data_IF_225770691395
#
_entry.id   IF_225770691395
#
_cell.length_a   1.000
_cell.length_b   1.000
_cell.length_c   1.000
_cell.angle_alpha   90.00
_cell.angle_beta   90.00
_cell.angle_gamma   90.00
#
_symmetry.space_group_name_H-M   'P 1'
#
loop_
_entity.id
_entity.type
_entity.pdbx_description
1 polymer ?
#
# COMPACT_ATOMS: atom_id res chain seq x y z
N UNK A 1 -17.67 50.10 3.79
CA UNK A 1 -18.47 49.40 2.53
C UNK A 1 -18.37 48.34 2.14
N UNK A 2 -19.29 47.34 2.71
CA UNK A 2 -19.33 46.17 3.31
C UNK A 2 -20.15 45.68 1.70
N UNK A 3 -19.68 44.92 1.13
CA UNK A 3 -20.61 43.79 0.13
C UNK A 3 -20.80 42.32 0.48
N UNK A 4 -21.62 41.94 1.46
CA UNK A 4 -21.73 40.98 1.28
C UNK A 4 -22.48 40.22 -0.02
N UNK A 5 -22.21 38.76 -0.53
CA UNK A 5 -22.43 38.10 -1.52
C UNK A 5 -23.34 36.96 -1.08
N UNK A 6 -24.44 36.76 -0.59
CA UNK A 6 -24.71 35.09 -0.11
C UNK A 6 -25.48 34.49 -2.07
N UNK A 7 -24.72 33.82 -1.54
CA UNK A 7 -24.95 32.46 -2.88
C UNK A 7 -26.44 31.66 -2.16
N UNK A 8 -27.66 31.12 -2.75
CA UNK A 8 -28.79 31.01 -2.54
C UNK A 8 -28.57 29.12 -2.51
N UNK A 9 -29.07 28.20 -1.78
CA UNK A 9 -29.56 27.00 -1.22
C UNK A 9 -30.30 26.48 -2.36
N UNK A 10 -30.31 25.53 -3.19
CA UNK A 10 -31.13 25.45 -4.29
C UNK A 10 -31.27 23.40 -3.09
N UNK A 11 -32.84 23.43 -3.36
CA UNK A 11 -33.48 22.19 -2.28
C UNK A 11 -33.87 21.50 -3.80
N UNK A 12 -33.55 20.05 -3.86
CA UNK A 12 -34.25 19.26 -5.00
C UNK A 12 -35.15 18.43 -3.66
N UNK A 13 -36.36 18.45 -3.98
CA UNK A 13 -36.87 17.25 -3.43
C UNK A 13 -37.61 16.13 -4.31
N UNK A 14 -37.02 15.20 -3.97
CA UNK A 14 -37.35 14.12 -4.83
C UNK A 14 -38.39 13.08 -4.22
N UNK A 15 -39.40 12.76 -5.59
CA UNK A 15 -40.67 12.11 -5.43
C UNK A 15 -40.50 10.64 -5.01
N UNK A 16 -41.57 10.19 -3.82
CA UNK A 16 -41.35 8.92 -3.58
C UNK A 16 -42.34 8.27 -4.45
N UNK A 17 -42.54 7.00 -5.13
CA UNK A 17 -43.21 6.39 -5.66
C UNK A 17 -43.43 4.97 -5.30
N UNK A 18 -44.65 4.37 -4.61
CA UNK A 18 -45.12 3.47 -3.78
C UNK A 18 -45.95 3.01 -5.38
N UNK A 19 -45.88 1.37 -5.75
CA UNK A 19 -46.05 0.87 -6.23
C UNK A 19 -46.57 -0.29 -5.10
N UNK A 20 -47.78 -0.87 -5.13
CA UNK A 20 -48.50 -2.19 -4.73
C UNK A 20 -48.44 -3.34 -5.14
N UNK A 21 -48.33 -4.73 -4.20
CA UNK A 21 -49.23 -5.67 -4.50
C UNK A 21 -49.19 -6.27 -5.48
N UNK A 22 -49.27 -7.17 -5.60
CA UNK A 22 -49.47 -8.96 -5.71
C UNK A 22 -49.29 -10.28 -5.26
N UNK A 23 -50.19 -10.42 -4.27
CA UNK A 23 -50.68 -11.30 -3.38
C UNK A 23 -50.95 -12.82 -4.58
N UNK A 24 -50.09 -14.20 -5.12
CA UNK A 24 -50.75 -15.06 -5.26
C UNK A 24 -50.13 -15.98 -4.41
N UNK A 25 -51.11 -16.92 -3.61
CA UNK A 25 -50.89 -18.01 -3.25
C UNK A 25 -51.27 -19.79 -3.77
N UNK A 26 -49.63 -20.68 -3.93
CA UNK A 26 -50.29 -21.90 -3.94
C UNK A 26 -49.59 -22.68 -3.07
N UNK A 27 -50.07 -23.00 -2.55
CA UNK A 27 -50.23 -24.51 -1.23
C UNK A 27 -49.84 -25.79 -1.92
N UNK A 28 -49.00 -26.01 -1.13
CA UNK A 28 -48.75 -27.60 -0.56
C UNK A 28 -48.22 -28.32 -1.38
N UNK A 29 -46.99 -29.11 -0.56
CA UNK A 29 -46.93 -30.34 -0.56
C UNK A 29 -45.52 -31.15 -1.28
N UNK A 30 -44.76 -31.51 -0.61
CA UNK A 30 -44.10 -32.71 -0.65
C UNK A 30 -42.79 -33.01 -1.05
N UNK A 31 -41.58 -33.27 -0.40
CA UNK A 31 -40.57 -34.37 -0.51
C UNK A 31 -39.41 -34.02 -0.83
N UNK A 32 -38.45 -34.27 0.41
CA UNK A 32 -37.04 -34.83 0.58
C UNK A 32 -36.28 -34.26 0.61
N UNK A 33 -35.52 -33.94 1.89
CA UNK A 33 -33.98 -33.62 1.91
C UNK A 33 -32.76 -33.71 0.93
N UNK A 34 -32.80 -32.68 0.69
CA UNK A 34 -31.39 -32.00 -0.07
C UNK A 34 -30.96 -30.82 0.82
N UNK A 35 -29.81 -31.42 1.69
CA UNK A 35 -29.18 -29.93 2.51
C UNK A 35 -28.27 -29.20 1.70
N UNK A 36 -28.84 -28.24 1.06
CA UNK A 36 -28.02 -27.33 0.25
C UNK A 36 -27.69 -26.20 1.31
N UNK A 37 -26.52 -26.48 1.59
CA UNK A 37 -25.42 -25.88 2.41
C UNK A 37 -25.14 -24.83 1.26
N UNK A 38 -26.09 -23.46 1.86
CA UNK A 38 -26.24 -22.23 1.77
C UNK A 38 -24.94 -21.86 1.77
N UNK A 39 -23.39 -22.14 1.00
CA UNK A 39 -21.88 -21.17 1.26
C UNK A 39 -22.48 -19.69 0.91
N UNK A 40 -22.95 -19.26 1.66
CA UNK A 40 -22.74 -17.79 0.98
C UNK A 40 -20.77 -17.43 1.26
N UNK A 41 -20.44 -18.35 1.08
CA UNK A 41 -19.28 -18.04 0.97
C UNK A 41 -18.76 -16.48 -0.04
N UNK A 42 -18.40 -15.30 1.21
CA UNK A 42 -17.82 -14.29 0.36
C UNK A 42 -16.75 -14.36 -0.68
N UNK A 43 -16.65 -13.82 -1.63
CA UNK A 43 -15.48 -13.98 -2.32
C UNK A 43 -14.35 -13.82 -1.97
N UNK A 44 -14.39 -14.56 -1.33
CA UNK A 44 -12.42 -14.52 -0.91
C UNK A 44 -11.70 -14.51 -2.33
N UNK A 45 -10.95 -13.40 -2.18
CA UNK A 45 -9.99 -13.47 -3.52
C UNK A 45 -8.71 -14.44 -3.03
N UNK A 46 -9.19 -15.33 -4.29
CA UNK A 46 -8.23 -16.70 -4.23
C UNK A 46 -6.77 -16.14 -3.87
N UNK A 47 -5.79 -16.65 -3.07
CA UNK A 47 -4.51 -16.62 -3.57
C UNK A 47 -3.86 -17.38 -3.41
N UNK A 48 -2.27 -17.31 -3.93
CA UNK A 48 -1.61 -18.53 -4.18
C UNK A 48 0.04 -17.91 -3.45
N UNK A 49 1.06 -19.03 -3.10
CA UNK A 49 2.18 -18.37 -2.31
C UNK A 49 3.11 -17.32 -3.02
N UNK A 50 3.12 -17.17 -4.20
CA UNK A 50 3.47 -16.02 -4.68
C UNK A 50 2.91 -14.61 -3.98
N UNK A 51 1.79 -14.66 -3.72
CA UNK A 51 0.58 -12.99 -3.31
C UNK A 51 1.45 -13.32 -1.55
N UNK A 52 1.65 -14.28 -1.34
CA UNK A 52 2.01 -14.60 0.07
C UNK A 52 3.10 -14.04 0.26
N UNK A 53 4.31 -14.43 -0.89
CA UNK A 53 5.37 -14.10 -0.64
C UNK A 53 5.87 -12.74 -0.84
N UNK A 54 4.82 -12.01 -1.70
CA UNK A 54 4.57 -10.29 -2.10
C UNK A 54 4.53 -9.92 -0.91
N UNK A 55 3.44 -10.24 0.08
CA UNK A 55 3.27 -9.56 1.02
C UNK A 55 4.03 -9.36 2.37
N UNK A 56 4.62 -10.95 2.35
CA UNK A 56 6.00 -11.01 3.60
C UNK A 56 7.25 -10.14 3.11
N UNK A 57 7.66 -10.52 1.96
CA UNK A 57 8.63 -9.54 1.75
C UNK A 57 8.70 -8.08 1.25
N UNK A 58 7.20 -7.46 0.91
CA UNK A 58 7.29 -5.99 0.87
C UNK A 58 6.75 -5.10 2.61
N UNK A 59 6.30 -5.86 3.26
CA UNK A 59 6.14 -5.24 4.35
C UNK A 59 7.03 -5.18 4.61
N UNK A 60 8.48 -5.65 5.48
CA UNK A 60 9.83 -5.37 5.50
C UNK A 60 11.01 -3.89 5.04
N UNK A 61 10.45 -4.15 3.66
CA UNK A 61 10.80 -3.38 2.35
C UNK A 61 10.25 -2.17 2.82
N UNK A 62 8.99 -1.74 2.73
CA UNK A 62 8.31 -0.64 3.23
C UNK A 62 8.59 -0.22 4.44
N UNK A 63 8.92 -0.99 5.77
CA UNK A 63 9.41 -0.67 6.98
C UNK A 63 10.60 -0.13 6.92
N UNK A 64 11.84 -0.22 5.64
CA UNK A 64 12.87 0.33 5.98
C UNK A 64 12.71 1.42 4.90
N UNK A 65 12.02 1.54 3.87
CA UNK A 65 11.19 3.22 3.74
C UNK A 65 11.02 3.87 4.37
N UNK A 66 10.05 3.89 5.46
CA UNK A 66 9.43 4.53 6.89
C UNK A 66 10.76 4.78 7.60
N UNK A 67 11.81 3.78 8.19
CA UNK A 67 13.02 4.34 8.41
C UNK A 67 13.63 5.18 7.92
N UNK A 68 13.68 5.14 6.81
CA UNK A 68 14.65 6.37 5.73
C UNK A 68 14.11 7.56 5.77
N UNK A 69 12.66 7.34 5.46
CA UNK A 69 12.08 8.77 5.72
C UNK A 69 11.82 9.37 7.08
N UNK A 70 12.12 8.62 8.22
CA UNK A 70 12.22 9.45 9.13
C UNK A 70 13.70 10.02 9.31
N UNK A 71 14.85 9.36 9.10
CA UNK A 71 15.53 10.07 9.04
C UNK A 71 15.82 11.00 8.37
N UNK A 72 15.31 11.54 7.34
CA UNK A 72 14.83 12.23 6.15
C UNK A 72 14.27 13.74 6.90
N UNK A 73 13.19 13.33 8.00
CA UNK A 73 12.55 13.95 8.85
C UNK A 73 13.47 14.38 10.17
N UNK A 74 14.09 13.98 10.27
CA UNK A 74 15.16 14.02 11.76
C UNK A 74 15.82 15.54 11.18
N UNK A 75 15.65 16.65 12.64
CA UNK A 75 16.23 17.79 12.08
C UNK A 75 17.69 17.80 12.54
N UNK A 76 18.25 16.85 13.12
CA UNK A 76 19.74 17.04 13.16
C UNK A 76 20.45 16.52 11.81
N UNK A 77 19.64 15.68 11.03
CA UNK A 77 20.43 15.46 9.83
C UNK A 77 20.46 16.79 8.57
N UNK A 78 19.45 18.29 8.51
CA UNK A 78 19.09 19.38 8.38
C UNK A 78 18.96 19.05 6.84
N UNK A 79 17.83 17.40 6.61
CA UNK A 79 17.94 17.86 5.45
C UNK A 79 16.61 19.13 4.77
N UNK A 80 16.76 18.94 2.93
CA UNK A 80 16.03 20.08 2.48
C UNK A 80 14.73 19.97 2.89
N UNK A 81 13.90 21.05 2.64
CA UNK A 81 12.23 21.09 2.86
C UNK A 81 11.98 19.89 1.53
N UNK A 82 12.67 19.76 0.07
CA UNK A 82 12.09 19.37 -0.14
C UNK A 82 11.99 17.52 -0.39
N UNK A 83 13.44 17.16 0.31
CA UNK A 83 13.58 16.09 0.75
C UNK A 83 12.70 15.75 2.21
N UNK A 84 12.65 16.40 2.95
CA UNK A 84 11.58 16.16 4.37
C UNK A 84 9.68 16.49 3.83
N UNK A 85 9.64 17.31 2.45
CA UNK A 85 8.17 16.48 1.48
C UNK A 85 7.94 15.08 1.15
N UNK A 86 9.22 15.12 0.79
CA UNK A 86 9.19 14.26 -0.36
C UNK A 86 9.13 12.09 0.91
N UNK A 87 9.96 12.57 1.66
CA UNK A 87 9.99 11.45 3.15
C UNK A 87 8.52 11.72 3.89
N UNK A 88 7.87 12.72 3.94
CA UNK A 88 6.83 12.75 4.42
C UNK A 88 5.74 12.08 3.60
N UNK A 89 5.08 12.11 2.15
CA UNK A 89 4.90 11.56 1.03
C UNK A 89 4.70 10.23 1.57
N UNK A 90 5.85 9.60 1.12
CA UNK A 90 6.71 8.22 1.63
C UNK A 90 5.68 7.19 2.52
N UNK A 91 6.16 8.16 3.36
CA UNK A 91 5.64 7.08 4.87
C UNK A 91 4.45 7.22 4.97
N UNK A 92 3.17 8.27 4.12
CA UNK A 92 2.18 8.59 4.17
C UNK A 92 1.48 8.12 3.44
N UNK A 93 2.28 7.57 2.40
CA UNK A 93 1.97 6.47 1.69
C UNK A 93 2.16 4.94 1.84
N UNK A 94 2.49 4.31 2.56
CA UNK A 94 3.59 2.98 2.79
C UNK A 94 3.19 2.80 3.88
N UNK A 95 2.61 3.37 4.74
CA UNK A 95 2.45 3.28 6.28
C UNK A 95 0.85 2.18 6.21
N UNK A 96 -0.07 3.12 5.41
CA UNK A 96 -1.24 2.01 5.29
C UNK A 96 -1.51 0.98 3.70
N UNK A 97 -0.26 0.51 3.46
CA UNK A 97 0.16 -0.57 2.63
C UNK A 97 0.82 -1.72 3.38
N UNK A 98 1.59 -1.38 4.34
CA UNK A 98 1.81 -2.23 5.65
C UNK A 98 1.15 -2.66 6.16
N UNK A 99 -0.24 -1.72 6.62
CA UNK A 99 -1.57 -2.29 7.46
C UNK A 99 -2.14 -3.45 6.55
N UNK A 100 -2.62 -2.80 5.14
CA UNK A 100 -3.03 -3.69 4.44
C UNK A 100 -2.80 -5.30 3.81
N UNK A 101 -1.42 -5.10 4.10
CA UNK A 101 -0.50 -6.52 3.68
C UNK A 101 -0.37 -7.26 4.90
N UNK A 102 -0.69 -6.99 6.16
CA UNK A 102 -0.53 -7.36 7.19
C UNK A 102 -1.83 -7.90 7.56
N UNK A 103 -2.88 -7.24 7.27
CA UNK A 103 -4.45 -7.85 7.11
C UNK A 103 -4.54 -8.69 6.50
N UNK A 104 -4.10 -9.12 5.23
CA UNK A 104 -4.14 -10.08 4.24
C UNK A 104 -3.11 -11.50 4.83
N UNK A 105 -2.14 -11.35 5.82
CA UNK A 105 -1.67 -12.04 5.84
C UNK A 105 -1.99 -12.86 7.08
N UNK A 106 -2.66 -11.83 7.78
CA UNK A 106 -3.67 -12.40 8.74
C UNK A 106 -5.08 -13.22 8.38
N UNK A 107 -5.47 -12.74 7.28
CA UNK A 107 -6.96 -13.58 6.82
C UNK A 107 -6.70 -14.97 6.10
N UNK A 108 -4.84 -14.58 5.49
CA UNK A 108 -4.88 -16.00 5.22
C UNK A 108 -4.33 -16.92 5.78
N UNK A 109 -4.13 -16.68 7.39
CA UNK A 109 -3.27 -17.59 8.76
C UNK A 109 -1.91 -17.84 8.12
N UNK A 110 -1.15 -16.79 7.21
CA UNK A 110 0.29 -16.84 7.06
C UNK A 110 0.82 -15.90 8.00
N UNK A 111 2.22 -16.32 8.28
CA UNK A 111 3.30 -15.81 9.37
C UNK A 111 3.72 -14.36 8.59
N UNK A 112 4.33 -13.28 9.21
CA UNK A 112 4.97 -12.55 9.23
C UNK A 112 6.18 -12.45 9.31
N UNK A 113 7.21 -12.24 7.90
CA UNK A 113 8.37 -12.45 7.60
C UNK A 113 9.36 -12.22 9.19
N UNK A 114 9.98 -13.09 9.55
CA UNK A 114 11.16 -12.83 10.64
C UNK A 114 12.01 -12.44 10.23
N UNK A 115 12.64 -11.39 10.41
CA UNK A 115 13.54 -10.70 9.88
C UNK A 115 14.65 -10.75 11.18
N UNK A 116 14.44 -11.42 12.45
CA UNK A 116 15.90 -11.98 12.84
C UNK A 116 16.29 -13.25 12.80
N UNK A 117 16.04 -13.91 11.95
CA UNK A 117 16.62 -15.10 11.77
C UNK A 117 17.66 -14.30 10.28
N UNK A 118 19.11 -14.66 10.65
CA UNK A 118 20.24 -14.72 9.09
C UNK A 118 19.70 -15.28 8.23
N UNK A 119 18.57 -14.85 7.38
CA UNK A 119 18.35 -15.11 6.25
C UNK A 119 18.95 -14.06 5.50
N UNK A 120 20.39 -14.82 4.51
CA UNK A 120 21.17 -13.10 3.71
C UNK A 120 19.89 -13.09 2.40
N UNK A 121 18.87 -12.79 2.59
CA UNK A 121 17.74 -12.41 1.48
C UNK A 121 18.38 -10.95 1.72
N UNK A 122 19.39 -10.28 0.81
CA UNK A 122 19.63 -8.89 0.74
C UNK A 122 18.46 -9.19 -0.74
N UNK A 123 17.17 -8.22 -0.44
CA UNK A 123 16.04 -7.86 -0.93
C UNK A 123 16.59 -6.70 -2.16
N UNK A 124 16.67 -6.55 -3.27
CA UNK A 124 17.09 -5.75 -4.06
C UNK A 124 16.02 -4.51 -3.45
N UNK A 125 17.72 -3.64 -3.79
CA UNK A 125 17.09 -2.05 -3.13
C UNK A 125 17.37 -2.12 -1.97
N UNK A 126 17.32 -2.98 -0.78
CA UNK A 126 17.63 -2.38 0.62
C UNK A 126 18.69 -2.11 1.07
N UNK A 127 19.14 -1.53 1.74
CA UNK A 127 20.13 -1.05 2.45
C UNK A 127 20.77 -1.78 3.37
N UNK A 128 21.91 -2.28 3.69
CA UNK A 128 22.09 -2.62 4.95
C UNK A 128 22.51 -1.66 6.09
N UNK A 129 22.56 -2.27 7.45
CA UNK A 129 22.71 -1.98 8.50
C UNK A 129 23.71 -1.20 8.84
N UNK A 130 25.01 -1.32 7.95
CA UNK A 130 26.26 -0.01 7.98
C UNK A 130 26.05 0.61 7.09
N UNK A 131 24.99 0.89 5.42
CA UNK A 131 24.50 1.73 4.88
C UNK A 131 23.61 3.09 5.47
N UNK A 132 23.03 2.51 6.20
CA UNK A 132 22.20 3.20 6.88
C UNK A 132 22.74 4.15 8.24
N UNK A 133 23.68 3.40 8.49
CA UNK A 133 24.65 4.07 9.60
C UNK A 133 25.80 5.14 8.94
N UNK A 134 26.33 4.67 7.85
CA UNK A 134 26.76 5.79 6.98
C UNK A 134 26.27 7.11 6.10
N UNK A 135 24.65 6.82 6.17
CA UNK A 135 24.17 7.52 5.88
C UNK A 135 23.39 8.40 6.99
N UNK A 136 23.36 8.42 8.36
CA UNK A 136 22.93 8.93 9.13
C UNK A 136 23.85 9.29 9.98
N UNK A 137 25.19 9.41 9.52
CA UNK A 137 26.87 10.39 9.46
C UNK A 137 26.26 11.81 8.66
N UNK A 138 26.00 11.53 7.85
CA UNK A 138 25.61 12.49 6.47
C UNK A 138 24.71 13.86 7.12
N UNK A 139 24.60 15.11 6.92
CA UNK A 139 24.23 16.46 6.66
C UNK A 139 23.86 16.80 5.84
N UNK A 140 22.41 17.79 5.76
CA UNK A 140 22.41 19.05 4.52
C UNK A 140 22.60 17.90 2.98
N UNK A 141 23.03 19.25 2.04
CA UNK A 141 23.30 18.59 1.27
C UNK A 141 23.90 17.07 0.97
N UNK A 142 24.57 16.53 1.58
CA UNK A 142 25.46 15.40 1.22
C UNK A 142 24.73 14.20 1.74
N UNK A 143 23.87 14.75 3.04
CA UNK A 143 22.57 13.67 3.13
C UNK A 143 21.47 13.79 2.13
N UNK A 144 21.15 14.95 1.48
CA UNK A 144 20.27 14.95 0.45
C UNK A 144 20.23 14.19 -0.76
N UNK A 145 21.61 14.03 -1.20
CA UNK A 145 21.98 13.15 -2.35
C UNK A 145 21.96 11.58 -1.95
N UNK A 146 22.90 11.27 -0.80
CA UNK A 146 22.87 10.15 -0.49
C UNK A 146 21.35 9.32 -0.50
N UNK A 147 20.75 9.87 0.78
CA UNK A 147 19.16 9.53 0.78
C UNK A 147 18.29 9.48 -0.71
N UNK A 148 18.65 10.42 -1.58
CA UNK A 148 17.33 10.48 -3.02
C UNK A 148 18.12 8.82 -3.22
N UNK A 149 19.52 8.49 -3.63
CA UNK A 149 20.41 7.60 -4.01
C UNK A 149 19.63 6.39 -3.65
N UNK A 150 19.58 6.22 -2.11
CA UNK A 150 19.48 4.96 -1.63
C UNK A 150 17.72 4.87 -2.34
N UNK A 151 17.32 5.92 -1.96
CA UNK A 151 15.39 5.73 -2.16
C UNK A 151 15.08 5.32 -3.49
N UNK A 152 16.31 5.81 -4.84
CA UNK A 152 16.09 5.58 -6.03
C UNK A 152 16.22 4.07 -6.12
N UNK A 153 16.97 3.58 -5.53
CA UNK A 153 17.70 2.07 -5.35
C UNK A 153 16.84 1.26 -4.95
N UNK A 154 16.15 1.97 -3.36
CA UNK A 154 15.13 0.84 -3.04
C UNK A 154 13.84 0.51 -3.76
N UNK A 155 13.20 1.66 -4.13
CA UNK A 155 12.00 1.87 -4.79
C UNK A 155 11.85 1.00 -6.60
N UNK A 156 13.38 0.63 -7.01
CA UNK A 156 13.66 -0.07 -8.21
C UNK A 156 13.27 -1.53 -7.39
N UNK A 157 13.27 -1.54 -6.38
CA UNK A 157 13.49 -3.27 -5.68
C UNK A 157 12.16 -3.08 -5.59
N UNK A 158 10.94 -2.58 -4.53
CA UNK A 158 9.69 -2.82 -4.61
C UNK A 158 9.18 -3.10 -6.11
N UNK A 159 9.65 -2.18 -7.22
CA UNK A 159 8.46 -1.89 -8.78
C UNK A 159 9.17 -3.46 -8.87
N UNK A 160 10.49 -4.26 -8.91
CA UNK A 160 10.73 -5.52 -9.32
C UNK A 160 9.92 -6.75 -8.44
N UNK A 161 9.37 -6.59 -7.51
CA UNK A 161 8.78 -7.67 -6.46
C UNK A 161 7.53 -7.31 -6.81
N UNK A 162 6.94 -5.89 -6.87
CA UNK A 162 5.97 -5.53 -7.36
C UNK A 162 5.62 -6.87 -8.97
N UNK A 163 6.46 -6.01 -10.02
CA UNK A 163 6.46 -6.53 -11.35
C UNK A 163 6.00 -8.23 -11.38
N UNK A 164 7.37 -8.91 -10.34
CA UNK A 164 7.02 -10.88 -10.03
C UNK A 164 5.37 -11.03 -9.83
N UNK A 165 4.94 -10.41 -8.61
CA UNK A 165 3.74 -10.80 -7.88
C UNK A 165 2.70 -10.92 -8.75
N UNK A 166 2.99 -9.26 -9.99
CA UNK A 166 1.96 -9.35 -10.97
C UNK A 166 1.72 -10.56 -12.16
N UNK A 167 3.11 -11.47 -12.24
CA UNK A 167 2.78 -12.30 -13.02
C UNK A 167 2.59 -13.86 -12.69
N UNK A 168 2.89 -13.72 -11.45
CA UNK A 168 2.93 -15.17 -10.94
C UNK A 168 1.97 -15.53 -9.58
N UNK A 169 1.00 -14.18 -9.41
CA UNK A 169 0.34 -14.09 -8.25
C UNK A 169 -1.06 -14.31 -8.65
N UNK A 170 -1.98 -14.87 -7.88
CA UNK A 170 -3.60 -14.74 -8.08
C UNK A 170 -4.70 -14.23 -7.69
N UNK A 171 -4.47 -13.32 -6.19
CA UNK A 171 -5.00 -12.48 -5.91
C UNK A 171 -5.26 -11.12 -6.78
N UNK A 172 -6.51 -10.64 -7.14
CA UNK A 172 -6.74 -9.47 -7.40
C UNK A 172 -6.46 -8.11 -6.77
N UNK A 173 -6.68 -8.43 -5.49
CA UNK A 173 -6.52 -7.39 -4.54
C UNK A 173 -4.81 -7.49 -4.28
N UNK A 174 -3.91 -8.27 -4.62
CA UNK A 174 -2.48 -8.30 -4.59
C UNK A 174 -1.83 -7.66 -5.93
N UNK A 175 -2.36 -7.96 -7.06
CA UNK A 175 -2.05 -7.29 -8.47
C UNK A 175 -2.74 -5.68 -8.73
N UNK A 176 -3.68 -5.58 -7.96
CA UNK A 176 -4.11 -3.88 -7.80
C UNK A 176 -3.40 -3.59 -6.74
N UNK A 177 -2.74 -3.57 -5.94
CA UNK A 177 -2.23 -3.05 -4.90
C UNK A 177 -0.54 -2.74 -5.95
N UNK A 178 0.08 -3.80 -6.58
CA UNK A 178 1.30 -3.88 -6.87
C UNK A 178 1.16 -3.52 -8.27
N UNK A 179 0.23 -2.92 -8.76
CA UNK A 179 0.27 -1.76 -9.78
C UNK A 179 0.21 -0.83 -9.25
N UNK A 180 -0.64 -0.34 -8.05
CA UNK A 180 -0.20 0.83 -7.73
C UNK A 180 0.90 1.46 -6.91
N UNK A 181 1.36 0.80 -6.21
CA UNK A 181 3.02 0.67 -6.04
C UNK A 181 3.90 0.83 -6.86
N UNK A 182 3.79 0.05 -7.85
CA UNK A 182 4.53 0.46 -9.07
C UNK A 182 4.30 2.40 -9.87
N UNK A 183 2.91 2.51 -9.73
CA UNK A 183 2.98 3.58 -10.39
C UNK A 183 3.45 5.02 -8.97
N UNK A 184 2.89 4.71 -8.35
CA UNK A 184 3.49 5.98 -7.27
C UNK A 184 4.93 5.52 -7.20
N UNK A 185 5.70 4.68 -6.85
CA UNK A 185 7.29 4.65 -6.56
C UNK A 185 7.95 4.99 -7.74
N UNK A 186 7.38 4.37 -9.52
CA UNK A 186 8.00 5.62 -10.05
C UNK A 186 7.91 6.52 -10.28
N UNK A 187 6.75 7.70 -10.14
CA UNK A 187 6.61 9.04 -10.01
C UNK A 187 7.38 9.54 -8.97
N UNK A 188 7.43 8.87 -7.55
CA UNK A 188 8.72 8.88 -7.05
C UNK A 188 9.98 8.99 -7.27
N UNK A 189 10.43 7.87 -7.82
CA UNK A 189 11.75 8.07 -8.74
C UNK A 189 12.15 9.32 -9.42
N UNK A 190 10.94 9.66 -10.42
CA UNK A 190 11.55 10.58 -11.21
C UNK A 190 11.42 12.16 -10.53
N UNK A 191 10.51 12.20 -9.19
CA UNK A 191 11.02 13.19 -8.41
C UNK A 191 12.28 13.36 -7.41
N UNK A 192 13.04 11.86 -7.25
CA UNK A 192 14.31 11.90 -6.84
C UNK A 192 15.18 11.98 -7.24
N UNK A 193 15.27 11.77 -8.83
CA UNK A 193 16.24 12.09 -10.06
C UNK A 193 16.33 13.60 -10.02
N UNK A 194 15.46 14.20 -10.17
CA UNK A 194 15.05 15.95 -10.01
C UNK A 194 16.03 16.53 -8.94
N UNK A 195 16.38 15.81 -7.63
CA UNK A 195 17.27 16.23 -6.76
C UNK A 195 18.38 15.98 -6.97
N UNK A 196 18.71 14.56 -8.03
CA UNK A 196 20.61 15.18 -7.93
C UNK A 196 21.02 15.83 -9.21
N UNK A 197 20.11 16.33 -10.03
CA UNK A 197 20.49 17.21 -10.98
C UNK A 197 20.81 18.64 -10.54
#
# INVERSE_FOLDING_TARGET
MFRTNRLPKLFIAGLLLLAACGSESHNMSDMSTASTGTDAAGSESSFNDADVMFAQMMIPHHEQAIELADMALDPTLKASEQVKTLAAQIKSAQDPEIDLMTQWLTDWDQPLMDMSEEHDMSMDGMLSVDEIAALGELTGAEFDQAWATAMIAHHKGAIKMAETVKDDGQSTLVQDLANLIMQEQQSEIAVLEKLLD
#
